data_IF_748249963406
#
_entry.id   IF_748249963406
#
_cell.length_a   1.000
_cell.length_b   1.000
_cell.length_c   1.000
_cell.angle_alpha   90.00
_cell.angle_beta   90.00
_cell.angle_gamma   90.00
#
_symmetry.space_group_name_H-M   'P 1'
#
loop_
_entity.id
_entity.type
_entity.pdbx_description
1 polymer ?
#
# COMPACT_ATOMS: atom_id res chain seq x y z
N UNK A 1 9.94 9.63 36.32
CA UNK A 1 9.72 10.74 35.48
C UNK A 1 8.98 9.84 34.39
N UNK A 2 7.57 10.53 33.91
CA UNK A 2 6.79 9.05 32.97
C UNK A 2 7.30 9.32 31.69
N UNK A 3 7.75 8.79 30.61
CA UNK A 3 8.35 8.73 29.15
C UNK A 3 6.48 9.36 28.24
N UNK A 4 7.14 10.16 27.73
CA UNK A 4 5.65 10.35 26.70
C UNK A 4 6.06 10.01 25.28
N UNK A 5 5.27 9.66 24.41
CA UNK A 5 5.58 9.03 22.74
C UNK A 5 4.97 10.19 22.45
N UNK A 6 5.76 11.18 21.28
CA UNK A 6 5.05 12.45 20.35
C UNK A 6 5.40 12.35 19.19
N UNK A 7 5.47 11.05 18.42
CA UNK A 7 6.11 10.47 17.27
C UNK A 7 5.02 9.51 16.50
N UNK A 8 4.05 9.56 16.59
CA UNK A 8 2.51 8.81 16.51
C UNK A 8 2.66 9.14 14.46
N UNK A 9 2.88 9.67 14.00
CA UNK A 9 3.26 10.05 12.59
C UNK A 9 4.35 8.92 11.99
N UNK A 10 5.30 8.35 12.55
CA UNK A 10 6.32 7.06 12.06
C UNK A 10 5.49 5.70 12.66
N UNK A 11 5.14 6.17 13.98
CA UNK A 11 4.64 4.15 14.15
C UNK A 11 3.45 4.50 14.95
N UNK A 12 2.28 3.88 15.57
CA UNK A 12 1.38 3.88 16.75
C UNK A 12 1.57 2.43 17.44
N UNK A 13 1.33 2.57 18.72
CA UNK A 13 0.89 1.41 19.30
C UNK A 13 0.09 0.45 18.84
N UNK A 14 0.11 -0.91 18.78
CA UNK A 14 -1.06 -1.52 18.36
C UNK A 14 -2.07 -1.49 19.40
N UNK A 15 -2.92 -1.65 18.83
CA UNK A 15 -5.07 -1.40 20.33
C UNK A 15 -4.45 -2.53 20.70
N UNK A 16 -5.26 -2.68 21.42
CA UNK A 16 -5.46 -3.94 22.59
C UNK A 16 -6.73 -4.78 21.43
N UNK A 17 -7.26 -4.51 21.25
CA UNK A 17 -8.32 -5.04 20.34
C UNK A 17 -8.00 -5.45 19.09
N UNK A 18 -6.53 -5.11 18.29
CA UNK A 18 -6.23 -5.48 17.28
C UNK A 18 -5.78 -6.77 17.88
N UNK A 19 -4.97 -6.74 18.72
CA UNK A 19 -3.92 -7.40 19.14
C UNK A 19 -4.64 -9.23 19.63
N UNK A 20 -6.11 -8.89 20.15
CA UNK A 20 -6.86 -9.51 20.38
C UNK A 20 -7.60 -10.18 19.22
N UNK A 21 -7.51 -9.48 18.02
CA UNK A 21 -7.87 -10.39 17.00
C UNK A 21 -7.02 -11.12 16.28
N UNK A 22 -6.31 -10.42 16.19
CA UNK A 22 -4.60 -11.65 15.69
C UNK A 22 -4.29 -12.51 16.24
N UNK A 23 -4.45 -12.51 17.66
CA UNK A 23 -4.15 -13.78 18.32
C UNK A 23 -4.33 -15.29 17.74
N UNK A 24 -5.65 -15.02 17.74
CA UNK A 24 -5.97 -16.72 17.29
C UNK A 24 -5.24 -17.24 16.00
N UNK A 25 -5.03 -16.47 15.13
CA UNK A 25 -4.48 -16.72 14.07
C UNK A 25 -2.43 -17.44 14.12
N UNK A 26 -2.14 -16.53 15.24
CA UNK A 26 -0.92 -16.78 15.96
C UNK A 26 -0.80 -18.26 16.28
N UNK A 27 -1.92 -18.63 17.23
CA UNK A 27 -1.60 -20.02 17.86
C UNK A 27 -2.57 -20.89 17.67
N UNK A 28 -3.65 -20.61 17.41
CA UNK A 28 -5.05 -21.82 16.95
C UNK A 28 -5.59 -21.92 15.53
N UNK A 29 -5.39 -20.69 15.07
CA UNK A 29 -5.41 -20.62 13.11
C UNK A 29 -4.54 -20.63 12.00
N UNK A 30 -3.80 -21.47 12.29
CA UNK A 30 -2.30 -21.63 11.59
C UNK A 30 -2.38 -21.99 10.23
N UNK A 31 -3.82 -22.28 9.97
CA UNK A 31 -4.10 -23.21 8.76
C UNK A 31 -3.24 -22.46 6.95
N UNK A 32 -2.74 -22.91 6.26
CA UNK A 32 -2.48 -22.66 5.30
C UNK A 32 -4.00 -22.12 3.98
N UNK A 33 -4.11 -21.04 3.56
CA UNK A 33 -5.52 -19.80 3.46
C UNK A 33 -5.31 -20.63 1.64
N UNK A 34 -4.01 -21.48 1.28
CA UNK A 34 -4.36 -22.36 0.15
C UNK A 34 -4.66 -23.74 -0.21
N UNK A 35 -4.44 -24.27 1.38
CA UNK A 35 -4.97 -25.00 1.49
C UNK A 35 -6.96 -25.51 1.41
N UNK A 36 -7.04 -27.19 0.82
CA UNK A 36 -8.22 -27.36 0.64
C UNK A 36 -8.89 -27.98 1.95
N UNK A 37 -8.48 -27.68 3.32
CA UNK A 37 -8.77 -28.54 3.98
C UNK A 37 -9.03 -27.83 4.88
N UNK A 38 -10.02 -28.32 6.34
CA UNK A 38 -10.91 -27.10 6.94
C UNK A 38 -9.90 -25.82 7.33
N UNK A 39 -8.94 -26.52 7.77
CA UNK A 39 -8.21 -25.39 8.35
C UNK A 39 -7.77 -24.11 7.53
N UNK A 40 -7.44 -24.30 5.89
CA UNK A 40 -7.24 -23.83 5.34
C UNK A 40 -8.51 -22.94 4.46
N UNK A 41 -9.06 -23.36 5.16
CA UNK A 41 -10.78 -22.90 4.69
C UNK A 41 -11.10 -21.58 5.14
N UNK A 42 -10.82 -21.85 6.51
CA UNK A 42 -11.33 -20.86 7.87
C UNK A 42 -10.34 -19.93 8.15
N UNK A 43 -8.90 -20.07 7.44
CA UNK A 43 -7.88 -18.60 7.46
C UNK A 43 -8.31 -18.02 6.51
N UNK A 44 -8.66 -18.94 5.07
CA UNK A 44 -9.03 -17.97 3.51
C UNK A 44 -10.38 -17.16 3.90
N UNK A 45 -10.84 -17.76 4.98
CA UNK A 45 -12.18 -17.04 4.93
C UNK A 45 -12.31 -15.85 5.64
N UNK A 46 -11.08 -15.92 6.69
CA UNK A 46 -10.62 -14.56 7.65
C UNK A 46 -10.06 -13.49 6.78
N UNK A 47 -9.05 -14.20 5.71
CA UNK A 47 -8.30 -13.00 4.84
C UNK A 47 -9.82 -12.38 3.84
N UNK A 48 -10.36 -13.17 3.67
CA UNK A 48 -11.37 -11.93 2.28
C UNK A 48 -12.64 -11.77 3.52
N UNK A 49 -12.93 -12.04 4.59
CA UNK A 49 -13.71 -11.25 5.72
C UNK A 49 -13.22 -9.64 6.11
N UNK A 50 -11.95 -10.27 6.25
CA UNK A 50 -10.20 -8.71 6.15
C UNK A 50 -10.79 -8.11 5.00
N UNK A 51 -10.77 -7.84 3.97
CA UNK A 51 -10.42 -7.91 2.46
C UNK A 51 -12.20 -6.76 2.35
N UNK A 52 -13.06 -7.78 2.40
CA UNK A 52 -14.03 -6.57 2.82
C UNK A 52 -14.32 -5.82 3.53
N UNK A 53 -13.84 -5.99 4.73
CA UNK A 53 -13.98 -4.47 5.31
C UNK A 53 -13.10 -3.52 5.55
N UNK A 54 -12.00 -3.56 4.70
CA UNK A 54 -11.12 -2.55 4.39
C UNK A 54 -11.64 -1.70 3.11
N UNK A 55 -12.07 -2.93 1.99
CA UNK A 55 -12.94 -2.58 0.95
C UNK A 55 -14.10 -1.10 1.06
N UNK A 56 -14.73 -1.77 2.24
CA UNK A 56 -16.31 -0.99 2.96
C UNK A 56 -15.22 0.67 3.68
N UNK A 57 -14.35 0.49 4.23
CA UNK A 57 -13.69 2.01 5.18
C UNK A 57 -13.23 2.61 3.89
N UNK A 58 -12.63 1.98 2.91
CA UNK A 58 -12.38 2.91 1.76
C UNK A 58 -13.31 3.32 0.36
N UNK A 59 -14.43 2.84 0.59
CA UNK A 59 -15.42 2.63 -0.37
C UNK A 59 -14.80 2.11 -1.47
N UNK A 60 -14.42 1.53 -2.00
CA UNK A 60 -13.43 -0.03 -2.77
C UNK A 60 -14.44 -0.74 -2.80
N UNK A 61 -14.16 -1.83 -4.18
CA UNK A 61 -14.87 -3.26 -3.95
C UNK A 61 -13.76 -3.87 -3.71
N UNK A 62 -14.08 -5.11 -3.24
CA UNK A 62 -13.08 -6.45 -2.31
C UNK A 62 -11.76 -6.85 -3.27
N UNK A 63 -12.33 -6.72 -4.48
CA UNK A 63 -11.61 -6.91 -5.76
C UNK A 63 -10.39 -6.37 -6.20
N UNK A 64 -10.70 -4.83 -5.71
CA UNK A 64 -9.58 -4.37 -5.64
C UNK A 64 -8.33 -3.80 -4.72
N UNK A 65 -8.59 -4.55 -3.67
CA UNK A 65 -7.86 -5.05 -2.39
C UNK A 65 -6.93 -6.11 -2.63
N UNK A 66 -5.73 -5.61 -2.63
CA UNK A 66 -4.18 -6.32 -2.74
C UNK A 66 -3.85 -6.03 -1.23
N UNK A 67 -3.60 -7.53 -0.56
CA UNK A 67 -2.56 -7.35 0.87
C UNK A 67 -1.18 -7.16 0.11
N UNK A 68 -0.47 -6.36 0.88
CA UNK A 68 1.42 -6.26 0.47
C UNK A 68 1.68 -5.97 1.65
N UNK A 69 2.93 -5.91 2.38
CA UNK A 69 3.50 -6.14 3.40
C UNK A 69 3.47 -4.82 4.38
N UNK A 70 3.52 -3.71 3.44
CA UNK A 70 3.26 -2.25 3.82
C UNK A 70 3.34 -1.46 3.07
N UNK A 71 3.78 0.28 3.43
CA UNK A 71 3.17 0.99 2.46
C UNK A 71 4.24 1.18 1.61
N UNK A 72 5.72 1.16 1.86
CA UNK A 72 6.54 0.78 0.62
C UNK A 72 6.12 0.23 -0.14
N UNK A 73 5.61 -1.52 -0.07
CA UNK A 73 5.73 -2.14 -1.01
C UNK A 73 4.28 -1.74 -2.19
N UNK A 74 3.17 -1.17 -1.69
CA UNK A 74 2.10 -0.25 -1.92
C UNK A 74 2.62 0.59 -2.74
N UNK A 75 3.16 1.47 -2.83
CA UNK A 75 3.77 3.04 -2.98
C UNK A 75 4.43 1.95 -4.52
N UNK A 76 5.62 1.24 -4.38
CA UNK A 76 6.21 0.56 -5.71
C UNK A 76 5.08 -0.35 -6.29
N UNK A 77 4.53 -0.70 -5.68
CA UNK A 77 3.44 -1.21 -7.00
C UNK A 77 2.50 -0.54 -7.55
N UNK A 78 2.37 0.53 -7.04
CA UNK A 78 1.43 1.52 -7.73
C UNK A 78 2.55 2.19 -8.49
N UNK A 79 3.15 2.48 -8.33
CA UNK A 79 4.29 3.80 -9.55
C UNK A 79 4.67 2.83 -10.38
N UNK A 80 5.88 1.60 -10.32
CA UNK A 80 6.10 0.82 -11.20
C UNK A 80 5.21 0.30 -11.85
N UNK A 81 4.21 -0.62 -11.16
CA UNK A 81 3.27 -1.21 -11.88
C UNK A 81 2.78 -0.71 -12.63
N UNK A 82 2.35 0.72 -12.73
CA UNK A 82 1.29 1.64 -12.96
C UNK A 82 1.78 1.90 -14.49
N UNK A 83 3.27 2.89 -14.69
CA UNK A 83 3.98 3.11 -15.37
C UNK A 83 4.26 1.37 -16.80
N UNK A 84 4.03 0.40 -16.04
CA UNK A 84 4.34 -0.91 -16.85
C UNK A 84 2.99 -1.06 -17.60
N UNK A 85 2.34 -0.82 -16.86
CA UNK A 85 0.98 -1.24 -17.79
C UNK A 85 0.50 -0.24 -18.80
N UNK A 86 0.72 1.03 -17.94
CA UNK A 86 0.69 1.67 -19.25
C UNK A 86 1.49 2.17 -20.53
N UNK A 87 2.82 1.38 -20.09
CA UNK A 87 3.91 1.05 -21.59
C UNK A 87 3.29 0.05 -22.51
N UNK A 88 2.67 -0.92 -21.45
CA UNK A 88 2.01 -2.36 -22.47
C UNK A 88 1.39 -1.95 -23.09
N UNK A 89 -0.12 -0.82 -22.59
CA UNK A 89 -1.22 -0.65 -23.22
C UNK A 89 -0.87 0.29 -24.34
N UNK A 90 0.46 1.32 -23.94
CA UNK A 90 0.29 2.34 -25.37
C UNK A 90 1.88 1.99 -25.63
N UNK A 91 2.68 1.24 -26.55
CA UNK A 91 3.92 1.39 -26.52
C UNK A 91 4.69 2.24 -27.34
N UNK A 92 3.92 2.74 -28.36
CA UNK A 92 4.21 3.74 -29.03
C UNK A 92 4.00 5.65 -27.80
N UNK A 93 3.71 5.78 -26.93
CA UNK A 93 3.91 6.37 -25.95
C UNK A 93 4.63 6.37 -24.55
N UNK A 94 5.56 7.21 -24.23
CA UNK A 94 5.98 6.99 -22.86
C UNK A 94 5.66 7.79 -22.00
N UNK A 95 5.34 6.66 -20.96
CA UNK A 95 4.44 7.61 -19.43
C UNK A 95 5.15 8.51 -18.67
N UNK A 96 4.51 9.38 -18.36
CA UNK A 96 5.04 10.09 -17.18
C UNK A 96 4.33 10.17 -16.00
N UNK A 97 5.17 10.67 -14.91
CA UNK A 97 4.62 10.37 -13.49
C UNK A 97 5.06 12.11 -13.47
N UNK A 98 3.37 12.49 -12.62
CA UNK A 98 3.56 13.70 -11.99
C UNK A 98 3.94 13.07 -10.46
N UNK A 99 4.79 13.89 -9.51
CA UNK A 99 4.92 13.64 -8.24
C UNK A 99 4.60 15.00 -7.59
N UNK A 100 3.73 15.13 -6.06
CA UNK A 100 4.32 16.43 -5.35
C UNK A 100 5.73 16.84 -4.76
N UNK A 101 6.36 17.98 -4.80
CA UNK A 101 7.59 17.93 -4.04
C UNK A 101 7.72 17.46 -2.25
N UNK A 102 6.63 16.77 -1.88
CA UNK A 102 6.75 16.24 -0.51
C UNK A 102 6.11 15.13 -0.29
N UNK A 103 6.77 14.07 -1.48
CA UNK A 103 5.53 12.74 -1.51
C UNK A 103 6.53 11.98 -0.52
N UNK A 104 6.46 10.97 0.09
CA UNK A 104 7.25 10.16 1.06
C UNK A 104 8.15 9.16 -0.07
N UNK A 105 9.32 9.09 0.60
CA UNK A 105 10.41 8.47 -0.39
C UNK A 105 10.51 7.14 -0.94
N UNK A 106 9.25 6.65 -1.05
CA UNK A 106 8.68 4.84 -1.35
C UNK A 106 8.04 5.67 -2.75
N UNK A 107 7.30 6.73 -3.01
CA UNK A 107 7.08 7.24 -3.92
C UNK A 107 8.01 8.00 -4.74
N UNK A 108 8.80 9.06 -4.45
CA UNK A 108 9.70 9.65 -5.26
C UNK A 108 11.18 8.89 -5.96
N UNK A 109 11.72 7.43 -4.51
CA UNK A 109 12.82 6.83 -5.55
C UNK A 109 12.48 6.02 -6.68
N UNK A 110 11.08 5.31 -6.53
CA UNK A 110 10.70 4.21 -7.68
C UNK A 110 10.63 5.34 -9.10
N UNK A 111 9.89 6.70 -8.83
CA UNK A 111 9.73 7.06 -9.74
C UNK A 111 10.90 7.94 -10.29
N UNK A 112 12.25 8.55 -9.60
CA UNK A 112 13.61 8.68 -9.85
C UNK A 112 14.00 7.49 -10.73
N UNK A 113 13.99 5.96 -9.79
CA UNK A 113 15.00 4.81 -10.57
C UNK A 113 14.43 4.85 -12.07
N UNK A 114 12.74 4.77 -12.31
CA UNK A 114 12.12 4.83 -13.43
C UNK A 114 12.03 5.68 -15.12
N UNK A 115 12.79 6.73 -14.39
CA UNK A 115 13.17 7.94 -14.98
C UNK A 115 14.83 7.45 -15.28
N UNK A 116 15.71 7.20 -14.72
CA UNK A 116 16.93 7.22 -14.68
C UNK A 116 17.25 5.77 -15.71
N UNK A 117 16.22 4.82 -16.13
CA UNK A 117 15.79 3.98 -16.65
C UNK A 117 15.59 3.87 -17.93
N UNK A 118 14.99 5.47 -18.38
CA UNK A 118 14.41 5.75 -19.26
C UNK A 118 13.08 5.35 -19.66
N UNK A 119 12.24 4.78 -18.53
CA UNK A 119 11.48 3.63 -19.01
C UNK A 119 9.93 5.32 -19.07
N UNK A 120 10.31 5.76 -18.06
CA UNK A 120 9.02 7.12 -18.06
C UNK A 120 9.79 8.76 -17.91
N UNK A 121 8.68 9.85 -17.53
CA UNK A 121 9.54 10.89 -17.68
C UNK A 121 9.20 11.64 -16.43
N UNK A 122 9.85 11.96 -15.24
CA UNK A 122 9.13 12.33 -14.06
C UNK A 122 9.48 14.32 -14.22
N UNK A 123 8.48 14.45 -13.53
CA UNK A 123 7.79 15.71 -12.83
C UNK A 123 7.21 16.27 -11.60
N UNK A 124 8.30 16.69 -11.09
CA UNK A 124 8.38 17.50 -9.72
C UNK A 124 7.08 18.50 -9.79
N UNK A 125 6.24 18.60 -8.85
CA UNK A 125 4.93 19.70 -8.95
C UNK A 125 5.12 20.65 -7.49
N UNK A 126 5.90 21.93 -7.66
CA UNK A 126 5.78 22.13 -6.52
C UNK A 126 4.34 22.53 -5.48
N UNK A 127 4.81 22.60 -4.41
CA UNK A 127 3.36 22.88 -3.28
C UNK A 127 3.84 24.32 -3.19
N UNK A 128 2.06 24.40 -2.72
CA UNK A 128 1.63 25.90 -1.91
C UNK A 128 2.63 26.56 -0.63
N UNK A 129 2.57 27.25 0.35
CA UNK A 129 3.24 27.80 1.42
C UNK A 129 1.74 26.76 2.17
N UNK A 130 0.43 26.64 1.71
CA UNK A 130 -0.04 25.95 2.49
C UNK A 130 0.09 24.48 3.19
N UNK A 131 1.44 23.99 1.93
CA UNK A 131 2.16 22.65 1.85
C UNK A 131 0.60 21.57 1.11
N UNK A 132 -0.14 21.93 0.32
CA UNK A 132 -0.59 21.36 -0.91
C UNK A 132 -0.21 21.75 -2.57
N UNK A 133 -1.44 21.30 -3.61
CA UNK A 133 -1.15 21.31 -4.74
C UNK A 133 -2.02 21.93 -5.06
N UNK A 134 -2.11 22.78 -5.86
CA UNK A 134 -2.48 23.63 -7.13
C UNK A 134 -3.51 22.69 -8.04
N UNK A 135 -4.45 23.31 -8.43
CA UNK A 135 -4.79 22.31 -9.64
C UNK A 135 -4.92 23.58 -11.05
#
# INVERSE_FOLDING_TARGET
>A
MSTAYLDHAATTPIRAEVIAAMEPYLWHRFGNPSSSHQWGQDTSAALENARAKLASAIGASPSEIIFVRGGTESDNLGVIGGVRSLAFAFPNSKPRILVSAIEHSAVIEPAQWLENRGEAELRTIPVTPAGTIEG
#
